data_IF_119928529691
#
_entry.id   IF_119928529691
#
_cell.length_a   1.000
_cell.length_b   1.000
_cell.length_c   1.000
_cell.angle_alpha   90.00
_cell.angle_beta   90.00
_cell.angle_gamma   90.00
#
_symmetry.space_group_name_H-M   'P 1'
#
loop_
_entity.id
_entity.type
_entity.pdbx_description
1 polymer ?
#
# COMPACT_ATOMS: atom_id res chain seq x y z
N UNK A 1 -9.79 0.54 15.24
CA UNK A 1 -8.55 -0.25 13.95
C UNK A 1 -9.74 -1.31 13.19
N UNK A 2 -9.94 -0.93 11.93
CA UNK A 2 -9.97 -1.82 11.16
C UNK A 2 -8.73 -2.60 10.35
N UNK A 3 -9.41 -3.77 10.03
CA UNK A 3 -7.90 -4.85 9.53
C UNK A 3 -8.37 -5.21 8.21
N UNK A 4 -7.84 -4.94 6.99
CA UNK A 4 -8.28 -5.34 5.44
C UNK A 4 -6.65 -5.86 4.86
N UNK A 5 -7.35 -7.20 4.74
CA UNK A 5 -6.70 -8.13 4.34
C UNK A 5 -6.45 -8.08 2.55
N UNK A 6 -5.46 -7.82 1.96
CA UNK A 6 -5.36 -7.13 0.40
C UNK A 6 -4.64 -8.52 -0.66
N UNK A 7 -4.76 -8.85 -1.46
CA UNK A 7 -3.86 -10.05 -2.04
C UNK A 7 -2.73 -8.84 -2.90
N UNK A 8 -1.77 -9.27 -2.79
CA UNK A 8 -1.09 -8.08 -3.34
C UNK A 8 -0.88 -8.57 -5.20
N UNK A 9 -0.59 -9.07 -5.76
CA UNK A 9 -0.45 -9.38 -7.21
C UNK A 9 -2.16 -9.09 -7.65
N UNK A 10 -3.49 -9.31 -6.85
CA UNK A 10 -4.87 -9.16 -7.74
C UNK A 10 -4.82 -6.84 -7.36
N UNK A 11 -4.02 -6.65 -6.10
CA UNK A 11 -4.33 -5.08 -5.93
C UNK A 11 -3.02 -4.68 -7.30
N UNK A 12 -1.91 -5.32 -7.34
CA UNK A 12 -1.37 -4.71 -8.33
C UNK A 12 -2.05 -4.64 -10.06
N UNK A 13 -2.49 -5.86 -10.08
CA UNK A 13 -3.75 -6.04 -11.47
C UNK A 13 -4.64 -4.68 -11.24
N UNK A 14 -4.33 -4.55 -10.33
CA UNK A 14 -6.08 -3.61 -10.22
C UNK A 14 -5.88 -1.95 -10.31
N UNK A 15 -4.20 -1.87 -9.78
CA UNK A 15 -3.31 -0.47 -10.15
C UNK A 15 -3.51 0.03 -11.19
N UNK A 16 -2.89 -1.49 -12.29
CA UNK A 16 -2.92 -1.28 -13.76
C UNK A 16 -3.75 -0.91 -14.75
N UNK A 17 -4.89 -1.39 -14.07
CA UNK A 17 -6.37 -1.92 -14.73
C UNK A 17 -6.72 -0.28 -14.19
N UNK A 18 -6.63 0.43 -13.71
CA UNK A 18 -7.27 2.01 -12.82
C UNK A 18 -6.18 2.81 -13.21
N UNK A 19 -5.42 2.82 -13.84
CA UNK A 19 -4.09 3.56 -14.44
C UNK A 19 -4.18 4.63 -13.16
N UNK A 20 -3.64 4.20 -11.95
CA UNK A 20 -3.85 5.14 -10.59
C UNK A 20 -2.86 4.11 -9.42
N UNK A 21 -2.27 4.87 -8.56
CA UNK A 21 -1.04 4.59 -7.82
C UNK A 21 -1.17 4.01 -6.72
N UNK A 22 -0.84 3.16 -6.21
CA UNK A 22 -1.16 2.45 -4.93
C UNK A 22 -1.23 3.45 -3.74
N UNK A 23 -0.66 5.07 -3.78
CA UNK A 23 -1.23 6.33 -3.03
C UNK A 23 -2.48 6.80 -3.30
N UNK A 24 -3.05 6.63 -4.37
CA UNK A 24 -4.43 7.10 -4.96
C UNK A 24 -5.24 6.33 -4.03
N UNK A 25 -5.21 5.14 -4.14
CA UNK A 25 -6.03 4.18 -3.78
C UNK A 25 -6.22 4.56 -1.67
N UNK A 26 -5.24 4.49 -1.26
CA UNK A 26 -5.06 4.77 -0.15
C UNK A 26 -5.34 6.28 0.10
N UNK A 27 -5.43 7.11 -0.67
CA UNK A 27 -6.01 8.76 0.46
C UNK A 27 -7.20 8.12 -0.16
N UNK A 28 -7.99 7.59 -0.99
CA UNK A 28 -9.37 7.72 -1.26
C UNK A 28 -9.72 6.77 0.10
N UNK A 29 -8.90 5.64 0.77
CA UNK A 29 -9.49 4.81 2.09
C UNK A 29 -9.62 5.48 3.38
N UNK A 30 -8.80 6.61 3.38
CA UNK A 30 -8.69 7.66 4.55
C UNK A 30 -9.54 8.19 4.89
N UNK A 31 -10.13 7.30 5.72
CA UNK A 31 -11.98 7.97 6.30
C UNK A 31 -11.61 9.07 7.91
N UNK A 32 -10.75 9.25 8.36
CA UNK A 32 -10.06 9.90 9.70
C UNK A 32 -9.83 8.52 10.49
N UNK A 33 -10.01 7.56 10.62
CA UNK A 33 -9.95 5.95 11.05
C UNK A 33 -8.15 5.23 10.48
N UNK A 34 -7.78 4.90 11.50
CA UNK A 34 -6.44 4.16 11.45
C UNK A 34 -7.29 2.42 10.83
N UNK A 35 -6.32 2.34 9.81
CA UNK A 35 -6.73 0.67 8.93
C UNK A 35 -5.46 -0.18 8.88
N UNK A 36 -5.19 -1.15 9.30
CA UNK A 36 -4.34 -1.84 8.85
C UNK A 36 -4.59 -2.65 7.90
N UNK A 37 -3.62 -2.49 6.46
CA UNK A 37 -3.52 -3.23 5.15
C UNK A 37 -2.64 -4.32 5.76
N UNK A 38 -3.14 -5.70 5.48
CA UNK A 38 -2.29 -6.67 5.27
C UNK A 38 -2.14 -7.19 3.75
N UNK A 39 -0.85 -6.98 2.92
CA UNK A 39 -0.73 -7.71 2.11
C UNK A 39 -0.47 -9.11 2.07
N UNK A 40 -1.43 -10.01 1.43
CA UNK A 40 -1.07 -11.34 1.27
C UNK A 40 -0.50 -11.92 -0.07
N UNK A 41 -0.22 -12.85 0.11
CA UNK A 41 0.36 -13.71 -0.83
C UNK A 41 -0.78 -14.60 -1.82
N UNK A 42 -0.93 -14.74 -2.59
CA UNK A 42 -2.03 -15.85 -3.57
C UNK A 42 -1.96 -17.23 -2.60
N UNK A 43 -1.35 -17.48 -1.48
CA UNK A 43 -1.24 -18.49 -0.78
C UNK A 43 -1.86 -18.09 0.39
N UNK A 44 -2.15 -17.08 0.89
CA UNK A 44 -2.85 -16.29 1.92
C UNK A 44 -1.56 -16.21 3.29
N UNK A 45 0.01 -16.03 2.51
CA UNK A 45 1.03 -15.68 3.33
C UNK A 45 0.88 -14.08 3.57
N UNK A 46 1.45 -13.74 4.71
CA UNK A 46 1.42 -12.46 4.59
C UNK A 46 2.91 -12.44 4.45
N UNK A 47 2.70 -10.99 3.00
CA UNK A 47 3.90 -10.20 2.64
C UNK A 47 4.32 -9.35 3.33
N UNK A 48 3.70 -8.26 3.88
CA UNK A 48 4.12 -7.15 4.15
C UNK A 48 2.58 -6.87 5.00
N UNK A 49 3.19 -5.65 6.35
CA UNK A 49 1.64 -5.00 6.51
C UNK A 49 2.06 -3.52 6.48
N UNK A 50 0.86 -2.54 5.71
CA UNK A 50 0.75 -1.47 6.11
C UNK A 50 0.10 -0.95 6.70
N UNK A 51 0.40 0.26 7.52
CA UNK A 51 -0.90 0.82 8.80
C UNK A 51 -0.70 2.38 7.73
N UNK A 52 -2.27 2.49 7.52
CA UNK A 52 -2.59 3.73 6.52
C UNK A 52 -2.92 4.63 7.85
N UNK A 53 -2.78 5.86 7.40
CA UNK A 53 -2.76 6.42 8.54
C UNK A 53 -3.92 7.41 8.44
N UNK A 54 -4.63 7.88 9.70
CA UNK A 54 -6.11 8.44 9.49
C UNK A 54 -6.05 9.85 8.81
N UNK A 55 -4.70 10.24 8.79
CA UNK A 55 -4.95 11.48 7.84
C UNK A 55 -4.06 11.46 6.55
N UNK A 56 -3.91 12.68 5.40
CA UNK A 56 -3.10 12.44 4.20
C UNK A 56 -2.25 13.11 4.69
N UNK A 57 -1.71 13.85 5.39
CA UNK A 57 -0.62 14.29 5.64
C UNK A 57 0.56 13.15 6.22
N UNK A 58 0.43 12.33 6.68
CA UNK A 58 0.87 11.46 6.68
C UNK A 58 1.34 10.50 5.70
N UNK A 59 -0.01 10.07 4.75
CA UNK A 59 0.45 9.54 3.90
C UNK A 59 1.55 9.69 2.96
N UNK A 60 1.56 10.92 2.78
CA UNK A 60 2.56 12.01 1.92
C UNK A 60 3.81 11.86 2.44
N UNK A 61 4.34 11.48 3.56
CA UNK A 61 5.30 11.46 4.45
C UNK A 61 5.98 10.48 4.27
N UNK A 62 5.13 9.27 4.17
CA UNK A 62 4.80 7.85 4.15
C UNK A 62 5.56 7.58 2.45
N UNK A 63 4.66 8.03 1.94
CA UNK A 63 4.99 7.84 0.21
C UNK A 63 6.14 8.59 -0.11
N UNK A 64 6.80 9.62 0.40
CA UNK A 64 8.21 10.50 0.30
C UNK A 64 9.43 9.09 0.49
N UNK A 65 9.00 8.63 2.24
CA UNK A 65 9.85 7.79 1.96
C UNK A 65 9.78 6.50 1.58
N UNK A 66 8.73 5.76 1.38
CA UNK A 66 8.62 4.42 0.51
C UNK A 66 9.19 5.12 -0.54
N UNK A 67 9.08 6.09 -1.78
CA UNK A 67 9.77 5.98 -2.76
C UNK A 67 11.18 6.22 -2.88
N UNK A 68 12.06 6.39 -1.73
CA UNK A 68 13.09 6.56 -1.17
C UNK A 68 14.03 5.69 -1.39
N UNK A 69 13.00 4.70 -0.32
CA UNK A 69 13.59 3.16 0.54
C UNK A 69 13.17 2.52 -1.08
N UNK A 70 11.87 2.28 -2.00
CA UNK A 70 11.49 1.30 -3.08
C UNK A 70 12.56 1.63 -4.21
N UNK A 71 12.89 2.60 -4.57
CA UNK A 71 13.91 3.25 -6.13
C UNK A 71 15.01 2.24 -5.75
N UNK A 72 15.39 2.11 -4.04
CA UNK A 72 16.64 1.59 -3.59
C UNK A 72 16.32 -0.18 -3.82
N UNK A 73 15.34 -1.04 -3.99
CA UNK A 73 14.88 -2.26 -4.16
C UNK A 73 14.61 -2.76 -5.16
N UNK A 74 13.74 -1.92 -6.03
CA UNK A 74 14.06 -2.18 -7.33
C UNK A 74 14.93 -2.19 -8.44
N UNK A 75 16.25 -1.28 -8.25
CA UNK A 75 17.25 -1.94 -8.55
C UNK A 75 18.03 -3.20 -8.13
N UNK A 76 17.69 -3.40 -6.93
CA UNK A 76 18.08 -4.94 -6.57
C UNK A 76 17.49 -6.18 -7.19
N UNK A 77 16.22 -6.00 -8.19
CA UNK A 77 15.30 -7.32 -8.50
C UNK A 77 16.09 -6.89 -10.25
N UNK A 78 17.28 -6.46 -10.46
CA UNK A 78 17.89 -6.47 -11.98
C UNK A 78 19.00 -7.36 -11.91
#
# INVERSE_FOLDING_TARGET
MQRIEIKAEAFFELLKLKDTSMWEIFSQMINGEEKEIIFLDNEDKILFNYVLPSNPEKLEEDRKEFSKQFADKLNHLN
#
